data_IF_206320431387
#
_entry.id   IF_206320431387
#
_cell.length_a   1.000
_cell.length_b   1.000
_cell.length_c   1.000
_cell.angle_alpha   90.00
_cell.angle_beta   90.00
_cell.angle_gamma   90.00
#
_symmetry.space_group_name_H-M   'P 1'
#
loop_
_entity.id
_entity.type
_entity.pdbx_description
1 polymer ?
#
# COMPACT_ATOMS: atom_id res chain seq x y z
N UNK A 1 -18.21 6.33 17.45
CA UNK A 1 -17.89 5.39 18.30
C UNK A 1 -16.55 6.03 19.25
N UNK A 2 -16.96 5.22 20.94
CA UNK A 2 -15.71 5.96 21.32
C UNK A 2 -14.29 5.49 20.61
N UNK A 3 -13.00 6.23 20.87
CA UNK A 3 -11.78 5.93 20.18
C UNK A 3 -11.22 4.26 20.36
N UNK A 4 -11.63 3.96 21.98
CA UNK A 4 -11.39 3.00 22.83
C UNK A 4 -11.74 1.40 21.86
N UNK A 5 -12.87 1.72 20.63
CA UNK A 5 -13.11 0.19 20.16
C UNK A 5 -12.67 0.43 18.49
N UNK A 6 -11.87 1.35 17.98
CA UNK A 6 -11.25 1.37 16.92
C UNK A 6 -10.10 0.79 16.45
N UNK A 7 -9.99 -0.95 15.86
CA UNK A 7 -9.43 -1.43 15.27
C UNK A 7 -8.82 -1.90 14.24
N UNK A 8 -7.96 -2.23 13.48
CA UNK A 8 -7.73 -2.43 12.29
C UNK A 8 -8.33 -3.95 12.07
N UNK A 9 -8.06 -5.00 13.33
CA UNK A 9 -8.70 -6.18 13.08
C UNK A 9 -10.19 -5.92 13.10
N UNK A 10 -10.91 -5.24 13.43
CA UNK A 10 -12.64 -5.03 12.87
C UNK A 10 -13.09 -5.18 11.50
N UNK A 11 -11.78 -4.96 10.46
CA UNK A 11 -11.48 -5.32 8.69
C UNK A 11 -11.58 -6.81 8.71
N UNK A 12 -11.24 -7.74 9.90
CA UNK A 12 -11.10 -9.09 9.68
C UNK A 12 -9.70 -9.11 8.85
N UNK A 13 -9.05 -10.34 8.83
CA UNK A 13 -7.67 -10.51 8.73
C UNK A 13 -7.13 -11.14 7.27
N UNK A 14 -6.26 -11.41 6.70
CA UNK A 14 -5.48 -12.22 5.78
C UNK A 14 -4.34 -13.12 5.74
N UNK A 15 -3.73 -13.98 5.03
CA UNK A 15 -2.84 -14.39 5.32
C UNK A 15 -1.56 -14.16 3.96
N UNK A 16 -0.86 -12.95 4.23
CA UNK A 16 -0.16 -12.11 3.35
C UNK A 16 1.46 -13.10 3.14
N UNK A 17 1.54 -14.26 2.48
CA UNK A 17 2.40 -15.13 2.73
C UNK A 17 2.66 -16.28 3.77
N UNK A 18 3.26 -16.12 4.64
CA UNK A 18 3.27 -16.84 5.79
C UNK A 18 2.84 -16.30 6.94
N UNK A 19 2.29 -14.77 6.70
CA UNK A 19 2.26 -13.96 8.36
C UNK A 19 0.44 -13.62 8.04
N UNK A 20 0.14 -13.69 9.19
CA UNK A 20 -1.30 -12.82 9.43
C UNK A 20 -1.80 -11.57 9.61
N UNK A 21 -2.23 -10.75 8.84
CA UNK A 21 -2.23 -9.68 8.66
C UNK A 21 -3.37 -9.46 8.46
N UNK A 22 -4.17 -8.13 9.68
CA UNK A 22 -4.96 -7.28 9.45
C UNK A 22 -5.75 -6.36 8.15
N UNK A 23 -6.48 -6.68 7.63
CA UNK A 23 -7.04 -5.86 6.08
C UNK A 23 -6.85 -4.47 6.14
N UNK A 24 -6.93 -3.79 7.45
CA UNK A 24 -6.44 -2.41 7.12
C UNK A 24 -4.94 -2.35 7.44
N UNK A 25 -4.56 -1.91 6.57
CA UNK A 25 -3.10 -1.57 6.95
C UNK A 25 -2.75 0.28 6.88
N UNK A 26 -1.27 0.51 6.39
CA UNK A 26 -0.84 1.69 6.40
C UNK A 26 0.05 2.12 4.98
N UNK A 27 -0.41 2.72 4.30
CA UNK A 27 0.48 3.57 3.18
C UNK A 27 1.66 4.54 3.44
N UNK A 28 2.21 4.67 4.02
CA UNK A 28 3.10 5.39 4.39
C UNK A 28 3.96 6.61 3.58
N UNK A 29 4.03 6.96 2.06
CA UNK A 29 3.98 8.32 1.01
C UNK A 29 3.36 9.13 1.87
N UNK A 30 2.24 9.34 2.90
CA UNK A 30 1.84 11.05 2.93
C UNK A 30 2.45 11.17 4.38
N UNK A 31 3.12 10.49 4.60
CA UNK A 31 3.83 10.73 6.12
C UNK A 31 4.72 11.26 6.05
N UNK A 32 5.65 11.71 4.72
CA UNK A 32 6.93 12.38 4.66
C UNK A 32 6.41 13.80 4.26
N UNK A 33 5.53 14.28 4.19
CA UNK A 33 4.76 15.96 3.58
C UNK A 33 4.92 16.78 4.53
N UNK A 34 5.10 16.20 5.97
CA UNK A 34 5.26 17.41 7.10
C UNK A 34 6.33 17.85 7.33
N UNK A 35 6.77 18.74 7.75
CA UNK A 35 8.29 19.04 7.62
C UNK A 35 8.44 18.46 9.66
N UNK A 36 6.95 18.35 10.10
CA UNK A 36 7.50 17.84 11.51
C UNK A 36 7.62 15.74 12.02
N UNK A 37 8.64 16.27 11.98
CA UNK A 37 9.08 14.69 12.22
C UNK A 37 8.49 13.88 13.38
N UNK A 38 8.94 14.54 13.97
CA UNK A 38 7.52 14.14 15.55
C UNK A 38 6.40 13.57 15.98
N UNK A 39 5.75 14.55 15.02
CA UNK A 39 4.54 13.67 14.11
C UNK A 39 4.09 12.89 13.21
N UNK A 40 4.78 12.49 12.35
CA UNK A 40 5.27 11.52 11.28
C UNK A 40 5.35 9.94 12.66
N UNK A 41 6.60 10.12 13.54
CA UNK A 41 6.55 9.10 14.30
C UNK A 41 5.52 8.95 15.30
N UNK A 42 4.67 9.71 15.83
CA UNK A 42 3.41 9.60 16.60
C UNK A 42 1.99 8.64 15.70
N UNK A 43 2.43 9.55 14.46
CA UNK A 43 1.21 8.83 13.18
C UNK A 43 1.62 7.10 13.32
N UNK A 44 2.58 7.16 12.86
CA UNK A 44 3.07 5.76 12.53
C UNK A 44 3.00 4.72 13.82
N UNK A 45 3.59 5.40 15.54
CA UNK A 45 3.02 4.34 16.66
C UNK A 45 1.72 4.28 16.77
N UNK A 46 0.93 5.09 16.40
CA UNK A 46 -0.52 5.28 16.82
C UNK A 46 -1.35 4.15 15.60
N UNK A 47 -0.79 4.02 14.66
CA UNK A 47 -1.12 3.04 13.70
C UNK A 47 -0.81 1.52 14.09
N UNK A 48 0.10 1.16 14.45
CA UNK A 48 0.41 -0.06 15.17
C UNK A 48 -0.32 -0.10 16.54
N UNK A 49 -0.39 0.38 17.14
CA UNK A 49 -1.16 1.10 18.42
C UNK A 49 -2.72 0.53 18.45
N UNK A 50 -3.38 1.17 17.35
CA UNK A 50 -5.00 1.00 16.26
C UNK A 50 -5.05 -0.29 15.71
N UNK A 51 -3.94 -1.53 15.74
CA UNK A 51 -3.84 -2.63 15.61
C UNK A 51 -3.08 -3.08 13.95
N UNK A 52 -2.64 -1.94 13.28
CA UNK A 52 -2.20 -2.31 11.95
C UNK A 52 -0.99 -3.21 12.18
N UNK A 53 -0.97 -3.98 11.60
CA UNK A 53 0.46 -4.85 11.59
C UNK A 53 0.54 -4.83 10.00
N UNK A 54 0.49 -4.20 9.33
CA UNK A 54 1.66 -4.09 7.72
C UNK A 54 1.38 -2.76 7.56
N UNK A 55 2.25 -2.12 7.07
CA UNK A 55 3.01 -0.98 6.40
C UNK A 55 3.61 -0.99 5.32
N UNK A 56 2.80 -0.30 4.31
CA UNK A 56 3.16 -0.62 2.82
C UNK A 56 4.30 1.28 2.79
N UNK A 57 5.49 0.61 2.52
CA UNK A 57 6.33 1.84 2.15
C UNK A 57 7.04 1.74 0.69
N UNK A 58 7.69 2.53 0.15
CA UNK A 58 8.88 2.37 -0.54
C UNK A 58 9.91 3.33 -1.07
N UNK A 59 11.57 3.03 -0.89
CA UNK A 59 12.53 3.75 -0.68
C UNK A 59 12.39 5.13 -1.58
N UNK A 60 12.02 5.21 -2.45
CA UNK A 60 11.84 6.38 -3.13
C UNK A 60 10.14 7.46 -2.95
N UNK A 61 9.79 6.94 -1.48
CA UNK A 61 8.82 8.02 -0.87
C UNK A 61 9.52 8.83 -0.08
N UNK A 62 9.75 9.86 -0.58
CA UNK A 62 10.21 11.32 0.15
C UNK A 62 9.68 12.97 0.40
N UNK A 63 10.33 13.24 1.16
CA UNK A 63 10.07 14.39 0.52
C UNK A 63 10.46 15.72 1.62
N UNK A 64 10.84 17.45 1.23
CA UNK A 64 10.67 17.35 -0.11
C UNK A 64 11.19 16.78 -1.33
N UNK A 65 10.76 16.90 -2.88
CA UNK A 65 10.79 15.96 -3.79
C UNK A 65 9.90 14.39 -3.75
N UNK A 66 10.12 13.42 -4.55
CA UNK A 66 9.72 12.39 -4.68
C UNK A 66 8.33 12.71 -5.44
N UNK A 67 7.72 11.48 -4.98
CA UNK A 67 6.29 10.97 -5.92
C UNK A 67 5.46 11.75 -5.57
N UNK A 68 4.89 12.45 -4.56
CA UNK A 68 4.17 13.56 -4.16
C UNK A 68 4.95 15.07 -4.94
N UNK A 69 5.91 15.55 -4.46
CA UNK A 69 6.80 16.86 -4.98
C UNK A 69 5.78 17.82 -4.08
N UNK A 70 6.00 17.58 -2.34
CA UNK A 70 5.27 18.50 -1.34
C UNK A 70 6.13 18.80 -0.43
N UNK A 71 5.94 19.49 0.27
CA UNK A 71 6.60 19.26 1.70
C UNK A 71 7.86 20.07 1.67
N UNK A 72 8.34 20.81 3.01
CA UNK A 72 9.61 21.66 2.80
C UNK A 72 10.66 21.14 3.85
N UNK A 73 12.13 21.66 3.81
CA UNK A 73 12.95 21.48 4.81
C UNK A 73 13.47 20.27 4.25
N UNK A 74 14.51 19.50 5.53
CA UNK A 74 14.92 18.25 4.95
C UNK A 74 14.89 17.26 4.79
N UNK A 75 15.35 16.50 4.20
CA UNK A 75 14.75 15.30 3.11
C UNK A 75 14.60 14.05 4.37
N UNK A 76 13.12 13.77 4.00
CA UNK A 76 12.78 12.44 5.35
C UNK A 76 12.10 11.77 4.48
N UNK A 77 12.83 10.24 4.65
CA UNK A 77 12.40 9.35 3.52
C UNK A 77 11.24 8.37 4.39
N UNK A 78 10.06 7.86 3.77
CA UNK A 78 9.36 6.88 4.43
C UNK A 78 9.83 5.88 5.08
N UNK A 79 10.81 5.26 4.92
CA UNK A 79 11.82 4.35 5.30
C UNK A 79 12.18 4.46 6.78
N UNK A 80 13.00 5.34 6.22
CA UNK A 80 13.55 5.72 7.99
C UNK A 80 13.11 6.45 9.19
N UNK A 81 12.03 7.46 8.27
CA UNK A 81 10.50 7.52 9.64
C UNK A 81 9.70 6.25 10.38
N UNK A 82 9.83 4.97 9.24
CA UNK A 82 9.51 4.14 10.13
C UNK A 82 10.14 3.07 10.62
N UNK A 83 11.51 3.19 10.49
CA UNK A 83 12.64 3.06 11.16
C UNK A 83 12.83 3.53 12.20
N UNK A 84 12.90 4.58 12.83
CA UNK A 84 13.18 5.57 13.67
C UNK A 84 11.62 5.49 14.69
N UNK A 85 10.17 5.59 14.03
CA UNK A 85 9.17 5.13 15.47
C UNK A 85 9.22 3.74 15.55
N UNK A 86 9.68 2.39 14.68
CA UNK A 86 9.27 1.33 15.04
C UNK A 86 10.22 0.18 15.27
N UNK A 87 11.30 0.84 15.43
CA UNK A 87 12.67 0.36 15.53
C UNK A 87 12.93 -0.18 17.37
N UNK A 88 13.31 -1.19 18.30
CA UNK A 88 13.36 -2.30 17.84
C UNK A 88 11.21 -2.71 17.09
N UNK A 89 11.51 -3.47 15.96
CA UNK A 89 9.99 -3.29 15.14
C UNK A 89 9.27 -5.14 15.95
N UNK A 90 7.86 -4.91 16.20
CA UNK A 90 7.03 -5.72 16.43
C UNK A 90 7.13 -6.64 15.74
N UNK A 91 7.01 -8.25 16.41
CA UNK A 91 7.40 -9.64 16.11
C UNK A 91 6.63 -9.71 14.69
N UNK A 92 4.94 -9.00 14.88
CA UNK A 92 4.08 -9.37 13.94
C UNK A 92 4.09 -8.51 12.76
N UNK A 93 4.73 -7.32 12.76
CA UNK A 93 4.45 -6.49 11.90
C UNK A 93 5.76 -6.81 10.37
N UNK A 94 4.74 -6.79 9.03
CA UNK A 94 5.31 -6.88 8.02
C UNK A 94 5.08 -5.84 7.62
N UNK A 95 6.45 -5.25 6.79
CA UNK A 95 7.10 -4.56 6.20
C UNK A 95 7.14 -4.75 4.32
N UNK A 96 5.77 -4.01 3.49
CA UNK A 96 5.88 -4.12 2.57
C UNK A 96 6.39 -3.16 1.32
N UNK A 97 7.76 -3.49 1.04
CA UNK A 97 8.52 -1.97 0.29
C UNK A 97 8.23 -2.68 -1.13
N UNK A 98 8.89 -1.45 -2.28
CA UNK A 98 8.62 -1.38 -3.61
C UNK A 98 10.33 -1.88 -4.04
N UNK A 99 10.82 -2.17 -5.57
CA UNK A 99 11.65 -1.63 -6.30
C UNK A 99 11.15 -1.85 -7.68
N UNK A 100 12.22 -1.25 -8.69
CA UNK A 100 11.28 -0.99 -9.96
C UNK A 100 11.95 0.69 -10.31
N UNK A 101 11.27 1.55 -9.64
CA UNK A 101 11.33 3.16 -9.67
C UNK A 101 12.43 3.14 -8.43
N UNK A 102 13.22 4.11 -8.98
CA UNK A 102 13.85 5.03 -8.19
C UNK A 102 13.83 6.41 -7.65
N UNK A 103 14.77 7.00 -7.32
CA UNK A 103 14.96 8.29 -7.22
C UNK A 103 16.52 8.47 -6.35
N UNK A 104 17.12 9.13 -7.46
CA UNK A 104 18.14 9.76 -6.78
C UNK A 104 18.47 11.49 -6.60
N UNK A 105 18.68 12.33 -5.84
CA UNK A 105 18.39 13.27 -5.70
C UNK A 105 19.75 14.70 -6.83
N UNK A 106 20.55 13.80 -7.26
CA UNK A 106 21.14 14.50 -8.73
C UNK A 106 20.84 13.91 -9.70
N UNK A 107 20.13 13.06 -10.11
CA UNK A 107 19.77 12.33 -11.45
C UNK A 107 18.15 12.57 -11.57
N UNK A 108 17.50 12.57 -10.55
CA UNK A 108 15.87 12.52 -10.58
C UNK A 108 15.42 10.89 -9.92
N UNK A 109 14.21 10.77 -10.97
CA UNK A 109 13.63 9.71 -10.90
C UNK A 109 14.17 8.94 -12.05
N UNK A 110 14.18 7.42 -11.83
CA UNK A 110 14.82 6.56 -12.56
C UNK A 110 14.47 5.40 -12.32
N UNK A 111 14.47 4.34 -12.93
CA UNK A 111 13.77 2.74 -13.15
C UNK A 111 14.95 1.64 -13.25
N UNK A 112 14.82 0.94 -12.45
CA UNK A 112 15.89 -0.03 -12.21
C UNK A 112 15.64 -1.55 -13.55
N UNK A 113 16.28 -1.45 -14.53
CA UNK A 113 15.90 -2.00 -15.06
C UNK A 113 16.48 -3.80 -15.63
N UNK A 114 17.80 -3.56 -14.53
CA UNK A 114 18.47 -4.84 -14.58
C UNK A 114 19.13 -5.09 -13.07
N UNK A 115 19.38 -6.29 -13.18
CA UNK A 115 19.27 -7.25 -11.59
C UNK A 115 20.22 -6.38 -10.90
N UNK A 116 21.52 -5.98 -10.93
CA UNK A 116 22.51 -5.62 -10.69
C UNK A 116 21.27 -3.94 -9.51
N UNK A 117 21.05 -3.21 -10.73
CA UNK A 117 19.83 -2.17 -9.60
C UNK A 117 18.67 -2.81 -9.24
N UNK A 118 18.28 -3.65 -9.10
CA UNK A 118 17.27 -4.00 -8.40
C UNK A 118 17.85 -4.25 -6.96
N UNK A 119 18.86 -5.31 -6.98
CA UNK A 119 19.70 -5.65 -5.71
C UNK A 119 19.84 -4.42 -5.31
N UNK A 120 20.68 -3.60 -5.73
CA UNK A 120 20.73 -2.32 -5.33
C UNK A 120 19.61 -1.39 -4.35
N UNK A 121 18.47 -1.70 -5.01
CA UNK A 121 17.06 -0.87 -4.38
C UNK A 121 16.90 -2.24 -3.16
N UNK A 122 17.22 -3.40 -3.16
CA UNK A 122 16.84 -4.21 -1.89
C UNK A 122 17.64 -3.92 -1.07
N UNK A 123 19.09 -3.49 -1.16
CA UNK A 123 20.20 -3.27 -0.19
C UNK A 123 19.78 -1.96 0.46
N UNK A 124 19.06 -1.35 -0.36
CA UNK A 124 19.12 -0.01 0.29
C UNK A 124 17.84 0.07 0.91
N UNK A 125 16.79 -0.47 0.76
CA UNK A 125 15.86 -0.85 1.89
C UNK A 125 16.37 -1.24 3.32
N UNK A 126 16.90 -2.39 2.85
CA UNK A 126 17.47 -3.78 4.09
C UNK A 126 17.91 -2.55 4.54
N UNK A 127 19.39 -1.49 4.44
CA UNK A 127 19.85 -0.36 5.06
C UNK A 127 18.99 0.79 6.46
N UNK A 128 18.21 1.12 5.08
CA UNK A 128 17.61 2.33 5.93
C UNK A 128 16.51 1.87 6.39
N UNK A 129 15.83 0.80 6.53
CA UNK A 129 14.40 -0.19 7.40
C UNK A 129 15.26 -0.66 8.87
N UNK A 130 17.07 -0.94 8.41
CA UNK A 130 17.78 -1.71 9.47
C UNK A 130 17.03 -2.90 9.67
N UNK A 131 17.27 -3.65 8.82
CA UNK A 131 16.70 -5.19 8.38
C UNK A 131 17.48 -6.07 7.78
N UNK A 132 17.48 -7.26 8.41
CA UNK A 132 18.19 -8.51 7.98
C UNK A 132 17.64 -8.87 6.55
N UNK A 133 16.41 -9.54 6.76
CA UNK A 133 15.67 -9.40 5.09
C UNK A 133 13.99 -7.93 5.05
N UNK A 134 13.49 -8.35 4.00
CA UNK A 134 12.71 -7.60 3.66
C UNK A 134 11.43 -8.44 3.91
N UNK A 135 9.95 -8.38 4.10
CA UNK A 135 9.19 -9.49 4.22
C UNK A 135 8.07 -9.36 3.21
N UNK A 136 7.67 -8.29 2.18
CA UNK A 136 7.06 -8.16 1.10
C UNK A 136 7.84 -7.05 0.01
N UNK A 137 8.57 -7.50 -1.28
CA UNK A 137 8.95 -6.87 -1.93
C UNK A 137 8.23 -7.00 -3.13
N UNK A 138 7.19 -5.78 -4.01
CA UNK A 138 6.73 -5.42 -4.58
C UNK A 138 7.71 -4.62 -5.72
N UNK A 139 7.28 -6.03 -7.06
CA UNK A 139 8.56 -5.49 -8.06
C UNK A 139 7.32 -4.16 -8.74
N UNK A 140 7.56 -2.99 -8.78
CA UNK A 140 6.41 -1.63 -9.14
C UNK A 140 6.78 -1.54 -10.82
N UNK A 141 6.31 -1.89 -11.70
CA UNK A 141 6.22 -1.92 -12.88
C UNK A 141 5.69 -0.23 -13.52
N UNK A 142 6.28 0.10 -14.39
CA UNK A 142 6.35 1.91 -14.82
C UNK A 142 5.00 1.51 -15.88
N UNK A 143 4.16 2.07 -16.13
CA UNK A 143 2.60 2.34 -16.97
C UNK A 143 3.81 3.05 -18.61
N UNK A 144 3.56 1.85 -19.54
CA UNK A 144 4.33 2.51 -20.81
C UNK A 144 3.62 1.73 -21.61
N UNK A 145 3.58 2.05 -23.05
CA UNK A 145 2.38 1.72 -24.10
C UNK A 145 2.91 0.08 -24.20
N UNK A 146 2.33 -0.38 -23.69
CA UNK A 146 3.33 -2.24 -23.94
C UNK A 146 3.26 -2.98 -22.65
N UNK A 147 2.90 -4.63 -22.85
CA UNK A 147 3.42 -5.37 -21.69
C UNK A 147 4.48 -5.87 -21.97
N UNK A 148 5.82 -4.88 -21.46
CA UNK A 148 7.23 -5.45 -21.67
C UNK A 148 7.16 -6.83 -20.46
N UNK A 149 7.79 -7.42 -21.04
CA UNK A 149 7.91 -9.04 -19.75
C UNK A 149 8.59 -8.62 -18.53
N UNK A 150 8.33 -8.97 -17.50
CA UNK A 150 8.99 -9.19 -16.38
C UNK A 150 9.85 -10.33 -15.92
N UNK A 151 9.90 -10.87 -17.18
CA UNK A 151 10.82 -12.25 -16.68
C UNK A 151 11.96 -12.15 -16.26
N UNK A 152 13.02 -11.61 -16.71
CA UNK A 152 14.57 -11.09 -16.30
C UNK A 152 14.40 -10.12 -15.06
N UNK A 153 13.58 -9.26 -14.44
CA UNK A 153 13.58 -8.29 -13.69
C UNK A 153 12.78 -9.05 -12.35
N UNK A 154 11.70 -9.75 -12.29
CA UNK A 154 11.30 -10.65 -11.71
C UNK A 154 11.64 -12.11 -11.20
N UNK A 155 12.71 -12.73 -12.24
CA UNK A 155 13.53 -13.61 -11.94
C UNK A 155 14.86 -13.24 -10.92
N UNK A 156 15.16 -11.56 -11.31
CA UNK A 156 16.29 -11.09 -10.12
C UNK A 156 15.77 -11.03 -8.99
N UNK A 157 14.05 -10.81 -9.04
CA UNK A 157 13.82 -10.67 -7.51
C UNK A 157 14.05 -12.37 -6.89
N UNK A 158 13.60 -13.35 -7.54
CA UNK A 158 13.47 -14.45 -6.96
C UNK A 158 14.71 -15.44 -5.96
N UNK A 159 15.99 -14.81 -7.38
CA UNK A 159 17.07 -14.95 -6.65
C UNK A 159 17.73 -14.66 -5.33
N UNK A 160 17.24 -13.59 -5.39
CA UNK A 160 17.12 -12.25 -3.79
C UNK A 160 16.40 -12.84 -2.93
N UNK A 161 15.45 -13.13 -2.90
CA UNK A 161 14.60 -14.39 -2.23
C UNK A 161 14.91 -15.64 -1.76
N UNK A 162 15.61 -16.16 -2.78
CA UNK A 162 16.63 -17.44 -2.50
C UNK A 162 17.31 -17.66 -1.70
N UNK A 163 18.00 -16.00 -1.74
CA UNK A 163 19.30 -15.94 -0.90
C UNK A 163 19.08 -15.09 0.37
N UNK A 164 17.93 -15.10 0.49
CA UNK A 164 16.90 -14.89 1.99
C UNK A 164 17.28 -13.19 2.15
N UNK A 165 17.63 -12.78 0.84
CA UNK A 165 17.24 -10.69 1.07
C UNK A 165 15.68 -10.71 1.37
N UNK A 166 15.06 -11.46 0.33
CA UNK A 166 13.36 -10.86 0.87
C UNK A 166 12.68 -12.49 0.80
N UNK A 167 11.84 -12.03 1.79
CA UNK A 167 10.80 -13.33 2.36
C UNK A 167 9.54 -13.62 1.25
N UNK A 168 8.83 -12.20 0.68
CA UNK A 168 8.19 -12.85 -0.42
C UNK A 168 7.94 -11.65 -1.57
N UNK A 169 7.42 -12.10 -2.36
CA UNK A 169 7.28 -11.20 -3.75
C UNK A 169 5.93 -11.08 -3.84
N UNK A 170 6.17 -9.43 -4.57
CA UNK A 170 4.61 -9.07 -4.83
C UNK A 170 4.85 -8.28 -6.33
N UNK A 171 3.77 -8.27 -7.04
CA UNK A 171 3.70 -6.87 -7.95
C UNK A 171 3.29 -5.79 -7.47
N UNK A 172 3.24 -4.51 -8.85
CA UNK A 172 2.70 -3.32 -8.72
C UNK A 172 2.51 -2.74 -9.92
N UNK A 173 1.16 -2.45 -10.25
CA UNK A 173 1.14 -1.06 -11.52
C UNK A 173 1.01 -2.25 -12.83
N UNK A 174 0.68 -3.58 -12.72
CA UNK A 174 0.75 -4.68 -13.44
C UNK A 174 -0.57 -5.14 -14.15
N UNK A 175 -0.55 -5.85 -15.06
CA UNK A 175 -1.67 -6.54 -15.97
C UNK A 175 -1.68 -7.84 -15.61
N UNK A 176 -2.89 -8.88 -15.38
CA UNK A 176 -2.98 -10.42 -15.50
C UNK A 176 -1.60 -11.01 -16.37
N UNK A 177 -1.81 -11.02 -17.57
CA UNK A 177 -0.60 -11.68 -17.60
C UNK A 177 0.88 -11.62 -17.49
N UNK A 178 0.77 -10.16 -16.65
CA UNK A 178 2.38 -9.80 -15.99
C UNK A 178 1.99 -11.19 -14.36
N UNK A 179 1.05 -11.01 -13.67
CA UNK A 179 1.31 -12.12 -12.52
C UNK A 179 1.22 -13.71 -12.81
N UNK A 180 0.65 -13.79 -14.42
CA UNK A 180 1.12 -15.53 -15.29
C UNK A 180 2.44 -15.39 -14.85
N UNK A 181 3.00 -14.39 -15.61
CA UNK A 181 5.10 -14.60 -16.08
C UNK A 181 5.33 -14.88 -14.81
N UNK A 182 4.96 -13.84 -13.90
CA UNK A 182 5.32 -13.90 -12.47
C UNK A 182 5.30 -15.21 -11.41
N UNK A 183 4.17 -15.68 -12.13
CA UNK A 183 3.61 -17.02 -10.85
C UNK A 183 4.48 -17.73 -11.18
N UNK A 184 5.14 -18.07 -13.40
CA UNK A 184 5.47 -18.96 -13.70
C UNK A 184 7.46 -18.82 -13.08
N UNK A 185 7.49 -18.04 -12.61
CA UNK A 185 9.08 -17.93 -11.92
C UNK A 185 9.15 -18.35 -10.53
N UNK A 186 8.34 -17.51 -9.81
CA UNK A 186 8.28 -17.65 -8.51
C UNK A 186 6.28 -17.23 -7.57
N UNK A 187 6.15 -17.43 -6.51
CA UNK A 187 5.51 -17.50 -5.40
C UNK A 187 5.06 -15.84 -5.16
N UNK A 188 4.25 -15.30 -5.79
CA UNK A 188 3.52 -14.24 -5.60
C UNK A 188 2.55 -14.42 -4.98
N UNK A 189 2.74 -12.96 -3.68
CA UNK A 189 1.65 -12.84 -2.29
C UNK A 189 1.02 -12.28 -2.41
N UNK A 190 0.92 -10.84 -3.42
CA UNK A 190 0.21 -9.67 -3.54
C UNK A 190 0.59 -8.87 -4.70
N UNK A 191 -0.83 -8.12 -5.38
CA UNK A 191 -0.55 -7.36 -6.37
C UNK A 191 -1.47 -6.20 -5.85
N UNK A 192 -0.33 -5.19 -5.89
CA UNK A 192 -0.81 -3.81 -5.83
C UNK A 192 -1.39 -2.77 -6.96
N UNK A 193 -2.68 -2.74 -7.43
CA UNK A 193 -2.75 -1.58 -8.20
C UNK A 193 -3.61 -0.56 -7.84
N UNK A 194 -3.80 0.63 -8.94
CA UNK A 194 -4.74 1.51 -8.93
C UNK A 194 -6.46 0.60 -8.58
N UNK A 195 -7.56 1.05 -7.45
CA UNK A 195 -8.40 0.71 -7.58
C UNK A 195 -9.17 1.18 -7.04
N UNK A 196 -10.70 1.93 -7.38
CA UNK A 196 -11.44 2.87 -6.01
C UNK A 196 -12.33 2.34 -7.35
N UNK A 197 -13.51 3.14 -6.22
CA UNK A 197 -15.26 3.41 -6.89
C UNK A 197 -15.52 3.94 -7.77
N UNK A 198 -14.24 5.33 -8.23
CA UNK A 198 -14.44 6.46 -9.19
C UNK A 198 -13.51 6.25 -10.31
N UNK A 199 -12.75 5.20 -10.10
CA UNK A 199 -11.79 4.86 -11.16
C UNK A 199 -12.12 3.90 -12.16
N UNK A 200 -11.79 3.91 -13.71
CA UNK A 200 -12.09 2.96 -14.51
C UNK A 200 -11.73 1.17 -13.85
N UNK A 201 -12.67 0.38 -13.72
CA UNK A 201 -12.78 -0.92 -13.06
C UNK A 201 -12.41 -1.82 -14.29
N UNK A 202 -11.29 -1.70 -15.02
CA UNK A 202 -10.54 -2.15 -15.53
C UNK A 202 -9.77 -3.37 -14.98
N UNK A 203 -9.81 -3.05 -13.42
CA UNK A 203 -9.36 -4.28 -12.95
C UNK A 203 -9.69 -5.29 -12.22
N UNK A 204 -11.39 -5.18 -12.26
CA UNK A 204 -12.43 -5.98 -11.79
C UNK A 204 -11.96 -7.82 -11.87
N UNK A 205 -11.38 -7.57 -12.79
CA UNK A 205 -11.34 -9.53 -13.24
C UNK A 205 -9.87 -9.71 -12.45
N UNK A 206 -9.20 -8.57 -12.75
CA UNK A 206 -7.63 -9.31 -11.76
C UNK A 206 -7.82 -9.02 -9.88
N UNK A 207 -8.92 -8.54 -9.60
CA UNK A 207 -9.10 -8.29 -8.16
C UNK A 207 -9.67 -9.64 -8.02
N UNK A 208 -10.63 -10.36 -8.76
CA UNK A 208 -11.03 -11.85 -8.94
C UNK A 208 -10.17 -12.55 -8.83
N UNK A 209 -9.45 -12.63 -10.19
CA UNK A 209 -8.39 -14.31 -10.05
C UNK A 209 -7.51 -13.41 -8.53
N UNK A 210 -7.19 -12.50 -8.58
CA UNK A 210 -6.32 -12.91 -7.09
C UNK A 210 -7.31 -13.74 -6.10
N UNK A 211 -8.29 -13.34 -5.60
CA UNK A 211 -9.18 -13.88 -4.93
C UNK A 211 -9.36 -15.40 -5.10
N UNK A 212 -9.20 -15.72 -6.57
CA UNK A 212 -9.32 -17.09 -6.99
C UNK A 212 -8.01 -18.01 -6.58
N UNK A 213 -6.70 -17.09 -6.84
CA UNK A 213 -5.30 -17.86 -6.70
C UNK A 213 -4.69 -17.81 -5.33
N UNK A 214 -5.44 -17.11 -4.41
CA UNK A 214 -5.13 -16.66 -2.94
C UNK A 214 -3.79 -15.78 -2.58
N UNK A 215 -4.21 -14.77 -3.91
CA UNK A 215 -3.24 -13.59 -3.74
C UNK A 215 -3.96 -12.36 -3.15
N UNK A 216 -3.54 -11.51 -2.23
CA UNK A 216 -3.88 -10.52 -1.58
C UNK A 216 -3.99 -9.12 -2.43
N UNK A 217 -4.99 -8.24 -2.93
CA UNK A 217 -5.08 -7.48 -3.73
C UNK A 217 -5.14 -5.94 -2.87
N UNK A 218 -4.15 -5.10 -3.23
CA UNK A 218 -3.71 -4.08 -2.60
C UNK A 218 -4.38 -2.78 -3.48
N UNK A 219 -5.58 -2.47 -2.85
CA UNK A 219 -5.84 -0.71 -3.83
C UNK A 219 -4.89 0.23 -3.84
N UNK A 220 -4.34 0.99 -4.35
CA UNK A 220 -3.57 2.42 -4.13
C UNK A 220 -4.78 3.39 -4.72
N UNK A 221 -4.88 4.27 -3.62
CA UNK A 221 -5.82 5.63 -4.61
C UNK A 221 -7.31 5.10 -4.08
N UNK A 222 -7.10 4.19 -3.49
CA UNK A 222 -9.01 3.62 -2.86
C UNK A 222 -9.62 4.75 -2.32
N UNK A 223 -8.73 5.90 -1.66
CA UNK A 223 -9.47 7.08 -1.28
C UNK A 223 -9.50 8.86 -2.18
N UNK A 224 -8.22 8.63 -2.86
CA UNK A 224 -7.71 9.61 -3.67
C UNK A 224 -8.46 9.66 -5.08
N UNK A 225 -8.88 8.42 -5.64
CA UNK A 225 -9.65 8.15 -6.84
C UNK A 225 -8.68 8.62 -7.68
N UNK A 226 -9.28 9.34 -9.15
CA UNK A 226 -8.54 9.89 -9.83
C UNK A 226 -7.83 11.05 -9.48
N UNK A 227 -7.66 11.59 -8.48
CA UNK A 227 -6.67 12.55 -8.26
C UNK A 227 -5.51 12.35 -7.55
N UNK A 228 -5.20 11.07 -7.55
CA UNK A 228 -4.03 10.38 -7.00
C UNK A 228 -3.53 11.04 -6.22
N UNK A 229 -1.86 11.44 -6.60
CA UNK A 229 -0.98 12.42 -5.89
C UNK A 229 -1.47 13.67 -5.43
N UNK A 230 -2.59 13.86 -5.73
CA UNK A 230 -2.91 15.35 -5.00
C UNK A 230 -3.62 15.11 -4.15
N UNK A 231 -4.10 14.01 -4.14
CA UNK A 231 -5.13 13.56 -2.49
C UNK A 231 -6.29 13.50 -2.61
N UNK A 232 -7.06 13.11 -0.91
CA UNK A 232 -8.69 12.89 -0.99
C UNK A 232 -9.46 13.75 -1.74
N UNK A 233 -10.41 13.84 -2.80
CA UNK A 233 -11.00 14.43 -2.99
C UNK A 233 -12.01 15.28 -1.91
N UNK A 234 -12.42 16.22 -2.56
CA UNK A 234 -13.79 16.94 -1.37
C UNK A 234 -15.10 16.52 -2.73
N UNK A 235 -14.69 16.70 -3.44
CA UNK A 235 -16.04 16.27 -4.31
C UNK A 235 -16.77 14.99 -4.17
N UNK A 236 -17.69 14.70 -3.68
CA UNK A 236 -18.29 13.30 -3.50
C UNK A 236 -19.33 13.13 -4.27
N UNK A 237 -19.86 12.18 -5.26
CA UNK A 237 -20.97 11.67 -6.05
C UNK A 237 -21.94 11.32 -4.70
N UNK A 238 -23.25 11.81 -5.32
CA UNK A 238 -24.38 11.76 -4.46
C UNK A 238 -24.75 10.70 -3.44
N UNK A 239 -24.62 9.75 -4.32
CA UNK A 239 -24.54 8.09 -3.85
C UNK A 239 -23.48 7.65 -2.81
N UNK A 240 -22.63 8.29 -2.92
CA UNK A 240 -21.57 8.21 -1.71
C UNK A 240 -21.69 9.02 -0.61
N UNK A 241 -22.67 10.38 -0.92
CA UNK A 241 -22.94 11.34 0.48
C UNK A 241 -23.81 10.44 0.61
N UNK A 242 -24.93 10.11 0.37
CA UNK A 242 -26.42 9.16 1.28
C UNK A 242 -26.17 7.72 2.05
N UNK A 243 -24.85 6.92 1.28
CA UNK A 243 -24.48 6.06 2.15
C UNK A 243 -23.84 6.46 2.69
N UNK A 244 -22.86 7.17 3.03
CA UNK A 244 -21.94 8.04 4.80
C UNK A 244 -23.23 8.64 5.43
N UNK A 245 -24.06 9.42 5.19
CA UNK A 245 -25.11 9.79 5.90
C UNK A 245 -25.88 8.69 6.47
N UNK A 246 -25.92 7.36 5.69
CA UNK A 246 -26.84 6.40 6.59
C UNK A 246 -25.81 5.83 7.77
N UNK A 247 -25.16 5.81 7.51
CA UNK A 247 -23.91 4.72 8.26
C UNK A 247 -23.19 5.83 9.53
N UNK A 248 -23.24 7.31 9.43
CA UNK A 248 -23.10 8.62 10.45
C UNK A 248 -21.88 8.17 9.85
N UNK A 249 -20.84 8.19 8.55
CA UNK A 249 -19.41 8.17 8.89
C UNK A 249 -18.85 8.96 7.47
N UNK A 250 -17.35 9.20 7.04
CA UNK A 250 -17.44 9.90 6.33
C UNK A 250 -17.18 9.83 5.12
N UNK A 251 -17.01 10.43 3.70
CA UNK A 251 -17.61 9.73 2.21
C UNK A 251 -16.14 9.22 1.99
N UNK A 252 -14.74 9.32 2.76
CA UNK A 252 -13.58 8.56 2.67
C UNK A 252 -13.61 6.92 3.11
N UNK A 253 -14.26 7.34 4.48
CA UNK A 253 -14.38 5.74 4.85
C UNK A 253 -15.70 4.73 4.32
N UNK A 254 -16.08 5.60 3.21
CA UNK A 254 -17.17 4.67 2.71
C UNK A 254 -16.54 3.99 1.56
N UNK A 255 -15.73 4.53 0.90
CA UNK A 255 -14.67 4.76 -0.27
C UNK A 255 -13.84 3.64 0.04
N UNK A 256 -12.98 3.55 1.53
CA UNK A 256 -12.45 2.68 1.89
C UNK A 256 -13.10 1.51 2.68
N UNK A 257 -14.47 1.15 2.93
CA UNK A 257 -15.25 0.53 3.20
C UNK A 257 -15.66 -0.57 1.88
N UNK A 258 -15.95 0.08 0.71
CA UNK A 258 -16.17 -0.32 -0.65
C UNK A 258 -15.19 -1.07 -0.86
N UNK A 259 -13.80 -0.52 -0.66
CA UNK A 259 -12.86 -1.30 -1.15
C UNK A 259 -12.57 -2.77 -0.65
N UNK A 260 -12.93 -2.88 0.57
CA UNK A 260 -12.79 -3.93 1.64
C UNK A 260 -14.20 -4.73 1.35
N UNK A 261 -15.15 -4.22 0.64
CA UNK A 261 -16.52 -5.60 0.45
C UNK A 261 -15.49 -6.13 -1.40
N UNK A 262 -14.45 -5.48 -1.76
CA UNK A 262 -14.29 -6.68 -2.97
C UNK A 262 -14.12 -7.75 -2.63
N UNK A 263 -13.79 -8.19 -1.55
CA UNK A 263 -13.30 -10.04 -1.43
C UNK A 263 -12.33 -9.95 0.10
N UNK A 264 -12.61 -10.74 0.87
CA UNK A 264 -11.40 -10.93 2.09
C UNK A 264 -9.94 -11.32 1.86
N UNK A 265 -9.18 -11.32 0.63
CA UNK A 265 -8.27 -11.27 0.28
C UNK A 265 -7.76 -9.50 -0.45
N UNK A 266 -8.56 -8.78 0.38
CA UNK A 266 -8.71 -7.27 -0.37
C UNK A 266 -7.62 -6.56 0.77
N UNK A 267 -6.37 -5.65 1.18
CA UNK A 267 -5.98 -5.43 2.22
C UNK A 267 -5.88 -3.93 1.92
N UNK A 268 -6.72 -3.02 2.74
CA UNK A 268 -6.46 -1.66 2.12
C UNK A 268 -5.10 -1.04 2.82
N UNK A 269 -4.65 0.02 2.43
CA UNK A 269 -3.62 0.92 2.46
C UNK A 269 -3.63 2.28 2.81
N UNK A 270 -4.37 3.02 3.58
CA UNK A 270 -4.81 4.42 3.23
C UNK A 270 -3.45 5.17 4.32
N UNK A 271 -3.75 5.86 3.22
CA UNK A 271 -2.00 7.20 3.83
C UNK A 271 -2.36 8.24 4.35
N UNK A 272 -1.72 9.07 5.44
CA UNK A 272 -1.83 10.38 6.04
C UNK A 272 -0.91 10.39 7.26
N UNK A 273 -0.55 11.77 7.35
CA UNK A 273 0.26 12.28 8.07
C UNK A 273 -0.77 13.14 9.52
N UNK A 274 -1.65 12.71 9.72
CA UNK A 274 -3.11 13.28 10.59
C UNK A 274 -3.66 12.19 11.33
N UNK A 275 -3.33 12.38 12.45
CA UNK A 275 -3.23 11.21 13.50
C UNK A 275 -5.08 11.26 13.59
N UNK A 276 -5.92 12.13 13.27
CA UNK A 276 -8.14 12.54 13.30
C UNK A 276 -7.66 11.57 12.04
N UNK A 277 -7.21 11.95 10.75
CA UNK A 277 -7.88 10.67 9.48
C UNK A 277 -7.17 9.01 9.56
N UNK A 278 -6.28 9.00 10.37
CA UNK A 278 -5.75 7.55 10.90
C UNK A 278 -6.38 6.95 11.69
N UNK A 279 -7.71 7.78 12.48
CA UNK A 279 -8.62 7.00 13.48
C UNK A 279 -9.83 6.81 12.50
N UNK A 280 -10.17 7.79 11.78
CA UNK A 280 -11.36 7.47 10.79
C UNK A 280 -10.76 6.22 9.75
N UNK A 281 -9.58 6.48 9.20
CA UNK A 281 -9.33 5.24 8.74
C UNK A 281 -9.55 4.08 8.97
N UNK A 282 -9.46 3.75 10.42
CA UNK A 282 -9.24 2.34 11.10
C UNK A 282 -10.30 2.09 11.18
N UNK A 283 -11.44 2.99 11.97
CA UNK A 283 -12.54 3.17 11.79
C UNK A 283 -13.73 2.87 10.59
N UNK A 284 -13.07 2.99 9.35
CA UNK A 284 -13.76 1.96 7.84
C UNK A 284 -13.93 0.69 8.04
N UNK A 285 -12.81 0.24 8.74
CA UNK A 285 -12.93 -1.76 8.51
C UNK A 285 -14.27 -2.18 9.38
N UNK A 286 -14.36 -1.43 10.06
CA UNK A 286 -15.84 -1.51 10.91
C UNK A 286 -17.20 -1.71 10.18
N UNK A 287 -17.21 -0.98 9.24
CA UNK A 287 -18.37 -0.69 8.33
C UNK A 287 -18.79 -1.32 7.76
N UNK A 288 -20.14 -2.15 7.64
CA UNK A 288 -20.89 -3.57 6.66
C UNK A 288 -21.64 -2.68 5.63
N UNK A 289 -21.09 -2.60 4.10
CA UNK A 289 -22.23 -2.04 3.60
C UNK A 289 -23.31 -3.15 2.71
N UNK A 290 -24.45 -2.73 3.19
CA UNK A 290 -25.32 -4.27 2.26
C UNK A 290 -25.38 -4.05 1.19
N UNK A 291 -25.76 -4.98 0.39
CA UNK A 291 -25.63 -5.29 -0.85
C UNK A 291 -26.32 -4.26 -2.07
N UNK A 292 -27.42 -3.68 -1.47
CA UNK A 292 -28.11 -2.47 -1.85
C UNK A 292 -27.06 -1.60 -2.12
N UNK A 293 -26.41 -0.79 -0.68
CA UNK A 293 -25.66 0.27 -1.01
C UNK A 293 -24.21 -0.08 -1.86
N UNK A 294 -23.83 -1.46 -2.00
CA UNK A 294 -22.99 -1.28 -2.82
C UNK A 294 -23.30 -1.62 -4.62
N UNK A 295 -24.06 -1.96 -5.23
CA UNK A 295 -25.01 -1.90 -6.25
C UNK A 295 -25.18 -0.36 -6.56
N UNK A 296 -25.39 0.21 -5.35
CA UNK A 296 -25.55 1.84 -5.70
C UNK A 296 -23.90 2.61 -5.96
N UNK A 297 -22.98 2.34 -5.46
CA UNK A 297 -22.14 2.53 -5.37
C UNK A 297 -21.40 1.93 -6.52
N UNK A 298 -21.51 1.04 -7.47
CA UNK A 298 -20.82 0.62 -8.72
C UNK A 298 -20.31 -0.73 -7.87
#
# INVERSE_FOLDING_TARGET
MPTDDITASAAGTWTLGDRTVNRMGFGSMRITANPDRELAIRVLRRAVELGVNHIDTAAFYRSPGGTLDVGTGPVRYATDLIRQALAPYPDDLVIATKVGPGDDPSTGFYEATTAAQLRHQVEENLRRLDRDHLDVVNLRVMKRSGRDSLAERFGALAQLREAGLIRHLGLSNVHLEHLDEAQAIAPVVGVQNSYAIDINRTDDELVRICAQRGVAFVPFFAIAGAQREAGATHDHDEAILAVAAAHSATPHQIRLAWSLHQGPHVLAIPGTGNPDHLAENIAAGALRLSADELARLG
#
